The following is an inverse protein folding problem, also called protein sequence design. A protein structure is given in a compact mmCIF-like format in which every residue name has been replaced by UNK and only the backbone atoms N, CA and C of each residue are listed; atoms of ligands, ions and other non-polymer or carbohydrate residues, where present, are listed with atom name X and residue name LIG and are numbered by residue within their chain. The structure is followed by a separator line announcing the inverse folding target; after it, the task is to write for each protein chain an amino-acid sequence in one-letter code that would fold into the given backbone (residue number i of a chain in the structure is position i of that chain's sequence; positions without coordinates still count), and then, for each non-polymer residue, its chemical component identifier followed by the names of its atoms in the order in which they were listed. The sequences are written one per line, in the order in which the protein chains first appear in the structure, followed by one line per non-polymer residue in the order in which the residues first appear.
data_IF_537162625224
#
_entry.id   IF_537162625224
#
_cell.length_a   1.000
_cell.length_b   1.000
_cell.length_c   1.000
_cell.angle_alpha   90.00
_cell.angle_beta   90.00
_cell.angle_gamma   90.00
#
_symmetry.space_group_name_H-M   'P 1'
#
loop_
_entity.id
_entity.type
_entity.pdbx_description
1 polymer ?
#
# COMPACT_ATOMS: atom_id res chain seq x y z
N UNK A 1 -11.98 7.75 -4.04
CA UNK A 1 -10.62 7.38 -4.51
C UNK A 1 -10.45 5.89 -3.77
N UNK A 2 -10.60 5.60 -2.35
CA UNK A 2 -10.71 4.09 -1.98
C UNK A 2 -12.10 2.79 -3.06
N UNK A 3 -13.30 3.46 -3.08
CA UNK A 3 -14.05 2.71 -3.59
C UNK A 3 -13.45 2.40 -5.31
N UNK A 4 -12.62 3.24 -6.18
CA UNK A 4 -11.67 2.92 -7.37
C UNK A 4 -10.59 1.86 -6.77
N UNK A 5 -9.64 2.13 -6.41
CA UNK A 5 -9.26 1.15 -5.73
C UNK A 5 -10.07 -0.29 -5.81
N UNK A 6 -10.95 -0.52 -5.06
CA UNK A 6 -11.26 -1.91 -4.51
C UNK A 6 -12.05 -2.06 -6.03
N UNK A 7 -12.78 -1.57 -6.52
CA UNK A 7 -13.38 -1.91 -7.99
C UNK A 7 -11.72 -2.37 -8.96
N UNK A 8 -10.94 -1.88 -9.33
CA UNK A 8 -9.87 -2.42 -9.55
C UNK A 8 -8.99 -3.69 -9.09
N UNK A 9 -9.67 -4.22 -8.54
CA UNK A 9 -8.77 -5.26 -7.66
C UNK A 9 -10.11 -6.54 -7.48
N UNK A 10 -11.07 -5.99 -8.43
CA UNK A 10 -11.99 -7.08 -8.66
C UNK A 10 -13.00 -7.75 -7.34
N UNK A 11 -13.13 -6.64 -6.28
CA UNK A 11 -13.72 -6.80 -5.21
C UNK A 11 -15.39 -6.90 -5.35
N UNK A 12 -15.67 -8.18 -5.01
CA UNK A 12 -17.61 -8.08 -4.87
C UNK A 12 -18.15 -6.93 -4.60
N UNK A 13 -18.96 -6.33 -5.27
CA UNK A 13 -19.58 -5.01 -4.92
C UNK A 13 -20.41 -4.70 -3.60
N UNK A 14 -21.03 -5.63 -3.30
CA UNK A 14 -21.13 -5.92 -1.88
C UNK A 14 -20.62 -5.85 -0.63
N UNK A 15 -18.89 -5.99 -0.55
CA UNK A 15 -18.18 -5.97 0.06
C UNK A 15 -17.66 -5.02 0.22
N UNK A 16 -17.32 -4.16 -1.27
CA UNK A 16 -17.09 -2.80 -1.47
C UNK A 16 -18.25 -1.86 -0.39
N UNK A 17 -19.49 -1.98 -1.25
CA UNK A 17 -20.32 -1.42 -0.13
C UNK A 17 -20.23 -1.44 1.37
N UNK A 18 -19.95 -2.84 2.12
CA UNK A 18 -19.99 -2.73 3.27
C UNK A 18 -18.69 -1.87 3.75
N UNK A 19 -17.45 -2.11 3.01
CA UNK A 19 -16.11 -1.38 3.37
C UNK A 19 -16.33 -0.04 3.13
N UNK A 20 -17.15 0.66 1.93
CA UNK A 20 -17.27 2.39 2.15
C UNK A 20 -17.75 2.51 3.50
N UNK A 21 -19.21 1.81 3.69
CA UNK A 21 -20.17 2.18 4.50
C UNK A 21 -19.51 1.58 6.03
N UNK A 22 -18.17 1.38 6.38
CA UNK A 22 -17.37 1.40 7.48
C UNK A 22 -16.86 3.01 7.93
N UNK A 23 -16.28 3.58 6.90
CA UNK A 23 -15.84 5.19 6.77
C UNK A 23 -16.88 6.05 6.35
N UNK A 24 -17.93 6.07 6.09
CA UNK A 24 -18.81 7.31 5.98
C UNK A 24 -19.56 7.45 6.98
N UNK A 25 -19.64 8.67 6.83
CA UNK A 25 -20.46 9.32 8.12
C UNK A 25 -20.32 9.31 9.84
N UNK A 26 -19.35 9.28 10.06
CA UNK A 26 -18.31 8.64 10.88
C UNK A 26 -19.09 10.07 11.68
N UNK A 27 -18.90 9.66 13.11
CA UNK A 27 -18.56 10.89 14.00
C UNK A 27 -18.23 10.38 15.50
N UNK A 28 -16.94 11.18 15.60
CA UNK A 28 -16.43 10.53 16.78
C UNK A 28 -16.37 11.40 17.70
N UNK A 29 -15.84 11.32 18.98
CA UNK A 29 -15.29 11.47 19.93
C UNK A 29 -13.80 11.21 20.73
N UNK A 30 -13.34 12.43 20.98
CA UNK A 30 -11.83 11.55 21.68
C UNK A 30 -12.09 11.42 23.15
N UNK A 31 -11.73 10.22 23.58
CA UNK A 31 -11.51 9.96 25.12
C UNK A 31 -10.04 10.51 25.78
N UNK A 32 -10.61 11.30 27.06
CA UNK A 32 -9.29 11.91 27.60
C UNK A 32 -9.25 12.03 28.69
N UNK A 33 -8.36 11.96 29.71
CA UNK A 33 -8.56 11.76 31.20
C UNK A 33 -9.47 13.30 31.70
N UNK A 34 -10.04 13.98 31.13
CA UNK A 34 -11.49 14.90 31.97
C UNK A 34 -12.29 14.54 31.24
N UNK A 35 -12.51 13.08 30.32
CA UNK A 35 -13.85 12.65 30.22
C UNK A 35 -13.49 12.99 28.65
N UNK A 36 -15.42 12.76 27.98
CA UNK A 36 -15.41 12.94 26.24
C UNK A 36 -15.10 14.16 25.64
N UNK A 37 -14.71 14.60 24.66
CA UNK A 37 -14.78 15.68 23.71
C UNK A 37 -16.30 15.91 23.36
N UNK A 38 -16.64 16.82 23.04
CA UNK A 38 -17.66 16.92 22.09
C UNK A 38 -17.37 16.29 20.60
N UNK A 39 -18.52 16.14 19.75
CA UNK A 39 -18.75 14.66 19.04
C UNK A 39 -17.83 15.59 17.80
N UNK A 40 -17.25 15.30 16.69
CA UNK A 40 -16.77 15.80 15.47
C UNK A 40 -17.58 14.80 14.64
N UNK A 41 -17.68 15.46 13.41
CA UNK A 41 -17.66 14.68 11.95
C UNK A 41 -16.49 14.02 11.70
N UNK A 42 -15.92 12.57 10.92
CA UNK A 42 -14.85 13.00 10.51
C UNK A 42 -15.15 12.83 9.26
N UNK A 43 -14.32 13.79 8.02
CA UNK A 43 -14.11 14.23 6.66
C UNK A 43 -13.64 13.12 5.92
N UNK A 44 -12.17 12.97 6.20
CA UNK A 44 -11.44 11.53 5.63
C UNK A 44 -10.67 11.47 6.83
N UNK A 45 -9.77 10.33 5.80
CA UNK A 45 -9.11 9.16 6.96
C UNK A 45 -9.82 7.99 7.09
N UNK A 46 -8.92 7.35 7.49
CA UNK A 46 -9.00 5.55 7.70
C UNK A 46 -8.92 5.72 9.23
N UNK A 47 -8.92 4.97 10.17
CA UNK A 47 -9.06 4.70 11.85
C UNK A 47 -7.51 3.91 12.07
N UNK A 48 -6.69 4.62 13.03
CA UNK A 48 -5.75 4.26 13.19
C UNK A 48 -5.98 3.00 14.48
N UNK A 49 -5.54 1.79 14.40
CA UNK A 49 -5.81 0.92 15.28
C UNK A 49 -6.71 0.18 14.98
N UNK A 50 -7.62 0.41 13.99
CA UNK A 50 -8.47 -0.40 12.99
C UNK A 50 -7.95 -1.84 12.52
N UNK A 51 -7.99 -3.13 12.60
CA UNK A 51 -7.68 -4.41 11.60
C UNK A 51 -7.34 -3.79 10.43
N UNK A 52 -8.79 -3.60 9.81
CA UNK A 52 -8.70 -3.55 8.24
C UNK A 52 -7.45 -1.94 7.94
N UNK A 53 -7.31 -1.48 8.36
CA UNK A 53 -6.93 -0.38 8.18
C UNK A 53 -5.26 -0.03 7.10
N UNK A 54 -4.31 -1.27 7.86
CA UNK A 54 -3.03 -1.22 7.07
C UNK A 54 -3.52 -1.90 5.26
N UNK A 55 -3.90 -2.67 5.34
CA UNK A 55 -4.76 -3.67 4.55
C UNK A 55 -5.14 -2.15 3.12
N UNK A 56 -6.04 -1.54 3.83
CA UNK A 56 -6.84 -0.07 2.76
C UNK A 56 -5.44 0.57 2.40
N UNK A 57 -4.92 1.35 3.36
CA UNK A 57 -3.57 2.00 2.94
C UNK A 57 -2.61 1.37 2.12
N UNK A 58 -2.43 -0.19 2.61
CA UNK A 58 -1.93 -0.55 0.85
C UNK A 58 -2.61 -0.58 -0.56
N UNK A 59 -3.50 -0.96 0.02
CA UNK A 59 -4.82 -0.61 -1.19
C UNK A 59 -4.90 0.58 -2.20
N UNK A 60 -4.77 1.64 -1.48
CA UNK A 60 -4.51 3.00 -1.42
C UNK A 60 -3.73 3.36 -2.25
N UNK A 61 -2.45 2.92 -1.81
CA UNK A 61 -1.07 3.39 -2.38
C UNK A 61 -0.92 2.62 -3.43
N UNK A 62 -0.95 1.46 -3.74
CA UNK A 62 -0.41 0.14 -4.88
C UNK A 62 -0.93 0.94 -6.03
N UNK A 63 -1.62 2.07 -6.39
CA UNK A 63 -1.54 2.42 -8.48
C UNK A 63 -1.05 3.53 -8.06
N UNK A 64 -0.47 4.38 -6.93
CA UNK A 64 0.91 5.34 -7.25
C UNK A 64 1.78 4.41 -7.69
N UNK A 65 2.18 3.41 -6.53
CA UNK A 65 3.48 2.44 -6.80
C UNK A 65 3.63 1.97 -8.43
N UNK A 66 2.41 1.55 -8.16
CA UNK A 66 2.49 1.39 -9.88
C UNK A 66 2.99 2.00 -11.01
N UNK A 67 1.92 3.12 -11.30
CA UNK A 67 2.33 3.74 -12.05
C UNK A 67 4.15 4.53 -11.67
N UNK A 68 4.78 4.46 -10.74
CA UNK A 68 5.68 5.09 -10.72
C UNK A 68 7.14 4.28 -11.16
N UNK A 69 6.71 2.11 -11.30
CA UNK A 69 7.41 1.76 -11.62
C UNK A 69 7.29 1.64 -12.93
N UNK A 70 5.94 1.85 -13.68
CA UNK A 70 5.66 1.70 -15.46
C UNK A 70 6.63 3.23 -15.87
N UNK A 71 6.63 4.13 -15.08
CA UNK A 71 6.89 5.33 -15.61
C UNK A 71 8.74 5.50 -15.59
N UNK A 72 9.34 4.72 -14.73
CA UNK A 72 10.76 4.69 -14.30
C UNK A 72 11.43 5.07 -15.61
N UNK A 73 12.26 6.16 -15.94
CA UNK A 73 12.91 6.06 -17.28
C UNK A 73 14.42 5.49 -16.98
N UNK A 74 14.39 5.23 -15.77
CA UNK A 74 16.29 4.68 -14.91
C UNK A 74 16.27 3.51 -13.94
N UNK A 75 15.33 2.92 -14.04
CA UNK A 75 15.00 2.09 -13.03
C UNK A 75 16.62 1.59 -12.19
N UNK A 76 16.35 0.94 -10.80
CA UNK A 76 17.48 0.12 -10.57
C UNK A 76 17.33 -1.07 -10.28
N UNK A 77 18.44 -1.93 -10.94
CA UNK A 77 18.14 -3.58 -11.44
C UNK A 77 18.82 -4.36 -10.06
N UNK A 78 17.53 -4.59 -9.42
CA UNK A 78 18.25 -5.38 -8.15
C UNK A 78 18.95 -7.46 -8.59
N UNK A 79 19.67 -7.35 -8.79
CA UNK A 79 19.86 -8.18 -8.67
C UNK A 79 20.04 -9.58 -7.85
N UNK A 80 20.09 -10.74 -8.10
CA UNK A 80 20.19 -11.78 -7.15
C UNK A 80 20.72 -13.20 -7.76
N UNK A 81 21.01 -14.01 -7.44
CA UNK A 81 21.24 -15.09 -8.03
C UNK A 81 21.19 -16.48 -6.59
N UNK A 82 20.62 -17.46 -7.31
CA UNK A 82 19.91 -18.65 -6.22
C UNK A 82 20.28 -20.41 -6.93
N UNK A 83 21.53 -20.69 -5.95
CA UNK A 83 21.68 -22.22 -6.83
C UNK A 83 20.61 -22.93 -7.20
N UNK A 84 20.98 -23.65 -8.44
CA UNK A 84 20.50 -24.33 -8.64
C UNK A 84 20.85 -25.95 -8.32
N UNK A 85 22.00 -26.02 -8.52
CA UNK A 85 22.78 -27.34 -8.45
C UNK A 85 24.19 -27.17 -8.12
N UNK A 86 24.77 -28.17 -7.09
CA UNK A 86 26.15 -28.24 -6.55
C UNK A 86 27.21 -28.79 -7.61
N UNK A 87 26.87 -29.68 -8.12
CA UNK A 87 28.20 -30.47 -9.18
C UNK A 87 26.93 -30.92 -10.48
N UNK A 88 27.06 -29.84 -11.92
CA UNK A 88 28.31 -28.93 -11.30
C UNK A 88 27.71 -27.39 -10.64
N UNK A 89 28.57 -27.04 -10.34
CA UNK A 89 27.80 -25.63 -9.22
C UNK A 89 27.55 -24.78 -10.56
N UNK A 90 25.90 -24.61 -10.53
CA UNK A 90 24.86 -23.71 -11.33
C UNK A 90 24.49 -22.88 -10.34
N UNK A 91 24.25 -21.78 -10.87
CA UNK A 91 23.57 -20.53 -10.58
C UNK A 91 22.34 -20.09 -11.43
N UNK A 92 21.49 -19.58 -10.86
CA UNK A 92 19.99 -19.32 -12.10
C UNK A 92 20.35 -17.45 -11.04
N UNK A 93 20.24 -16.79 -12.15
CA UNK A 93 20.21 -14.97 -12.08
C UNK A 93 18.89 -14.81 -12.46
N UNK A 94 18.44 -13.96 -11.32
CA UNK A 94 17.48 -12.72 -11.49
C UNK A 94 17.65 -11.51 -11.56
N UNK A 95 16.92 -10.86 -12.50
CA UNK A 95 17.19 -9.43 -12.44
C UNK A 95 15.66 -8.54 -12.41
N UNK A 96 15.62 -7.77 -11.62
CA UNK A 96 14.26 -6.85 -11.31
C UNK A 96 13.94 -5.79 -11.50
N UNK A 97 13.89 -4.88 -12.39
CA UNK A 97 14.16 -3.36 -12.30
C UNK A 97 13.15 -2.45 -11.04
N UNK A 98 13.52 -2.00 -10.50
CA UNK A 98 12.61 -1.37 -9.21
C UNK A 98 12.97 0.06 -9.13
N UNK A 99 11.56 0.66 -8.86
CA UNK A 99 11.81 2.04 -8.78
C UNK A 99 11.55 2.92 -7.54
N UNK A 100 11.61 1.77 -6.35
CA UNK A 100 10.56 2.15 -5.49
C UNK A 100 10.86 1.30 -4.24
N UNK A 101 11.37 1.22 -2.85
CA UNK A 101 11.14 0.67 -1.90
C UNK A 101 10.16 1.15 -0.65
N UNK A 102 9.26 0.51 -0.30
CA UNK A 102 8.41 1.75 0.55
C UNK A 102 8.02 0.57 1.70
N UNK A 103 7.63 1.51 3.03
CA UNK A 103 7.02 0.35 3.95
C UNK A 103 6.38 1.40 4.42
N UNK A 104 4.60 1.25 4.79
CA UNK A 104 3.83 1.76 4.78
C UNK A 104 3.71 3.54 4.22
N UNK A 105 4.01 4.39 5.34
CA UNK A 105 4.13 5.66 4.48
C UNK A 105 5.38 6.44 4.33
N UNK A 106 6.27 5.65 4.55
CA UNK A 106 7.99 5.44 4.42
C UNK A 106 8.38 4.80 2.91
N UNK A 107 8.56 5.60 1.62
CA UNK A 107 8.43 5.92 0.54
C UNK A 107 10.02 6.37 0.02
N UNK A 108 11.20 5.25 -0.36
CA UNK A 108 11.45 5.94 -1.12
C UNK A 108 12.61 5.43 -2.29
N UNK A 109 12.33 6.52 -3.32
CA UNK A 109 12.50 6.66 -4.78
C UNK A 109 14.13 6.12 -5.18
N UNK A 110 14.19 5.12 -5.99
CA UNK A 110 15.47 4.50 -6.17
C UNK A 110 15.15 4.60 -8.07
N UNK A 111 17.09 4.78 -8.28
CA UNK A 111 17.18 5.08 -9.71
C UNK A 111 18.99 4.55 -9.71
N UNK A 112 19.24 3.87 -11.37
CA UNK A 112 20.36 3.94 -12.00
C UNK A 112 21.28 5.38 -11.03
N UNK A 113 22.26 5.19 -11.20
CA UNK A 113 23.48 5.98 -11.18
C UNK A 113 23.97 6.24 -12.60
N UNK A 114 23.75 7.66 -12.65
CA UNK A 114 24.65 8.06 -13.87
C UNK A 114 26.15 7.85 -14.08
#
# INVERSE_FOLDING_TARGET
MLRLALIRLHIPSLLIKFIINLFTRRNNKIITHHGDTSGYRVRIGIDQGEIISPLLWVIYLDPLLTTLNREACDPFILKSAALLDYSPIEYEQYSLPISHITFMDDSTLIASSK
#
